data_IF_312422617508
#
_entry.id   IF_312422617508
#
_cell.length_a   1.000
_cell.length_b   1.000
_cell.length_c   1.000
_cell.angle_alpha   90.00
_cell.angle_beta   90.00
_cell.angle_gamma   90.00
#
_symmetry.space_group_name_H-M   'P 1'
#
loop_
_entity.id
_entity.type
_entity.pdbx_description
1 polymer ?
#
# COMPACT_ATOMS: atom_id res chain seq x y z
N UNK A 1 -8.64 -31.25 -10.65
CA UNK A 1 -8.02 -31.76 -9.35
C UNK A 1 -9.07 -31.11 -8.09
N UNK A 2 -9.24 -32.30 -7.04
CA UNK A 2 -10.32 -31.43 -6.00
C UNK A 2 -9.58 -29.95 -5.29
N UNK A 3 -10.60 -29.13 -4.78
CA UNK A 3 -10.00 -28.02 -4.00
C UNK A 3 -9.82 -28.29 -2.71
N UNK A 4 -8.15 -28.30 -2.61
CA UNK A 4 -7.92 -28.15 -0.99
C UNK A 4 -8.47 -26.99 0.03
N UNK A 5 -9.18 -26.84 0.54
CA UNK A 5 -9.32 -26.43 1.25
C UNK A 5 -8.58 -26.11 2.80
N UNK A 6 -7.51 -25.49 2.35
CA UNK A 6 -6.48 -24.85 2.91
C UNK A 6 -7.11 -24.06 4.10
N UNK A 7 -6.76 -24.95 5.62
CA UNK A 7 -7.41 -24.14 6.81
C UNK A 7 -7.23 -22.65 6.73
N UNK A 8 -7.79 -22.15 8.12
CA UNK A 8 -7.19 -21.14 7.89
C UNK A 8 -5.70 -20.16 8.20
N UNK A 9 -5.53 -19.30 7.42
CA UNK A 9 -3.75 -19.48 7.19
C UNK A 9 -3.20 -18.75 8.73
N UNK A 10 -1.92 -19.57 9.35
CA UNK A 10 -0.91 -18.88 10.27
C UNK A 10 -0.78 -17.71 10.16
N UNK A 11 -1.09 -16.71 11.66
CA UNK A 11 -1.00 -15.33 11.42
C UNK A 11 0.74 -15.12 11.51
N UNK A 12 1.71 -16.19 12.30
CA UNK A 12 3.05 -16.21 12.70
C UNK A 12 3.63 -16.69 11.80
N UNK A 13 3.54 -17.17 10.47
CA UNK A 13 3.74 -17.65 9.36
C UNK A 13 4.86 -16.07 8.44
N UNK A 14 5.78 -16.19 8.76
CA UNK A 14 6.89 -14.82 8.62
C UNK A 14 6.17 -14.88 6.85
N UNK A 15 5.93 -15.70 5.69
CA UNK A 15 5.66 -15.44 4.39
C UNK A 15 4.38 -14.74 4.35
N UNK A 16 3.33 -15.60 5.12
CA UNK A 16 2.02 -14.97 5.00
C UNK A 16 2.02 -13.46 5.96
N UNK A 17 2.77 -13.06 6.69
CA UNK A 17 3.02 -11.63 7.16
C UNK A 17 3.47 -10.64 6.03
N UNK A 18 4.64 -11.20 5.45
CA UNK A 18 5.08 -10.68 4.80
C UNK A 18 4.27 -10.10 2.85
N UNK A 19 3.44 -11.42 2.86
CA UNK A 19 1.77 -11.13 2.06
C UNK A 19 1.31 -9.95 2.05
N UNK A 20 0.57 -10.14 3.60
CA UNK A 20 -0.51 -9.36 4.02
C UNK A 20 0.52 -7.76 3.46
N UNK A 21 1.52 -7.66 4.17
CA UNK A 21 2.71 -6.36 4.06
C UNK A 21 2.24 -5.85 2.57
N UNK A 22 2.66 -6.62 1.50
CA UNK A 22 2.68 -6.37 0.11
C UNK A 22 1.12 -5.75 -0.21
N UNK A 23 -0.25 -6.60 0.18
CA UNK A 23 -0.73 -6.43 -0.07
C UNK A 23 -1.47 -5.19 0.25
N UNK A 24 -1.63 -4.59 1.83
CA UNK A 24 -1.46 -3.66 2.08
C UNK A 24 -0.64 -2.57 1.15
N UNK A 25 0.44 -2.11 1.17
CA UNK A 25 1.27 -1.63 0.30
C UNK A 25 0.75 -1.23 -0.94
N UNK A 26 0.30 -2.12 -1.87
CA UNK A 26 -0.90 -2.22 -2.77
C UNK A 26 -2.06 -1.44 -3.05
N UNK A 27 -2.88 -1.78 -2.18
CA UNK A 27 -4.24 -1.07 -1.67
C UNK A 27 -4.20 -0.08 -1.47
N UNK A 28 -2.94 1.01 -0.53
CA UNK A 28 -2.88 2.06 -0.21
C UNK A 28 -2.37 2.87 -0.94
N UNK A 29 -1.95 2.03 -2.10
CA UNK A 29 -0.84 3.54 -3.08
C UNK A 29 -1.89 3.20 -4.48
N UNK A 30 -3.17 1.94 -4.57
CA UNK A 30 -4.28 2.66 -5.38
C UNK A 30 -4.82 3.27 -4.91
N UNK A 31 -5.55 3.57 -3.55
CA UNK A 31 -6.36 4.78 -2.95
C UNK A 31 -5.43 5.72 -3.31
N UNK A 32 -4.11 6.08 -2.87
CA UNK A 32 -3.59 7.37 -3.19
C UNK A 32 -3.78 7.64 -4.24
N UNK A 33 -3.32 6.63 -5.36
CA UNK A 33 -3.57 7.09 -6.94
C UNK A 33 -4.48 7.53 -7.15
N UNK A 34 -5.68 6.99 -6.91
CA UNK A 34 -7.10 7.08 -7.05
C UNK A 34 -7.96 8.59 -6.97
N UNK A 35 -7.48 8.66 -5.89
CA UNK A 35 -7.56 10.33 -4.57
C UNK A 35 -6.85 11.48 -5.35
N UNK A 36 -5.51 11.42 -5.63
CA UNK A 36 -4.60 12.13 -5.52
C UNK A 36 -4.58 12.70 -7.41
N UNK A 37 -4.80 11.06 -8.30
CA UNK A 37 -5.13 12.46 -9.52
C UNK A 37 -6.43 12.66 -9.56
N UNK A 38 -7.26 12.27 -9.12
CA UNK A 38 -8.66 12.81 -9.00
C UNK A 38 -8.69 14.61 -8.27
N UNK A 39 -8.28 14.46 -7.14
CA UNK A 39 -8.05 15.63 -6.63
C UNK A 39 -7.08 16.31 -7.59
N UNK A 40 -5.85 16.26 -8.35
CA UNK A 40 -5.48 17.20 -9.14
C UNK A 40 -5.92 17.81 -10.27
N UNK A 41 -6.80 16.73 -10.65
CA UNK A 41 -7.37 17.01 -12.13
C UNK A 41 -8.51 18.27 -11.43
N UNK A 42 -8.88 18.17 -10.78
CA UNK A 42 -9.89 18.95 -9.92
C UNK A 42 -9.62 20.79 -9.76
N UNK A 43 -8.35 20.37 -9.09
CA UNK A 43 -7.31 21.26 -8.64
C UNK A 43 -7.30 22.12 -10.27
N UNK A 44 -6.93 21.74 -11.01
CA UNK A 44 -6.68 22.26 -12.45
C UNK A 44 -8.35 22.85 -13.17
N UNK A 45 -9.16 22.77 -12.28
CA UNK A 45 -9.94 23.33 -13.07
C UNK A 45 -10.97 24.44 -12.49
N UNK A 46 -10.75 25.20 -11.73
CA UNK A 46 -10.51 26.29 -10.90
C UNK A 46 -11.19 26.55 -9.66
N UNK A 47 -10.82 25.62 -8.97
CA UNK A 47 -10.77 25.15 -7.20
C UNK A 47 -9.77 24.81 -6.42
N UNK A 48 -8.66 26.11 -6.14
CA UNK A 48 -7.99 25.87 -5.97
C UNK A 48 -7.63 25.79 -4.01
N UNK A 49 -7.42 24.62 -4.38
CA UNK A 49 -7.25 23.77 -2.63
C UNK A 49 -5.48 24.13 -2.19
N UNK A 50 -5.77 25.48 -1.33
CA UNK A 50 -3.98 25.60 -1.19
C UNK A 50 -3.06 24.72 -0.26
N UNK A 51 -4.10 23.76 0.67
CA UNK A 51 -3.28 22.81 1.30
C UNK A 51 -2.74 21.17 0.13
N UNK A 52 -3.20 21.48 -0.82
CA UNK A 52 -3.41 19.97 -1.92
C UNK A 52 -1.93 19.31 -2.06
N UNK A 53 -1.04 19.90 -2.19
CA UNK A 53 -0.09 19.75 -2.17
C UNK A 53 0.95 18.90 -1.12
N UNK A 54 0.77 19.80 0.42
CA UNK A 54 1.10 19.36 1.22
C UNK A 54 0.31 17.81 1.72
N UNK A 55 -0.70 17.84 1.77
CA UNK A 55 -1.70 16.26 1.30
C UNK A 55 -1.13 15.31 0.53
N UNK A 56 -1.44 15.61 -0.18
CA UNK A 56 -0.24 14.43 -1.35
C UNK A 56 1.66 14.21 -0.60
N UNK A 57 2.01 15.45 -0.34
CA UNK A 57 2.99 14.68 0.26
C UNK A 57 3.41 14.00 1.56
N UNK A 58 2.34 14.50 2.30
CA UNK A 58 2.17 13.91 3.47
C UNK A 58 1.79 12.40 3.44
N UNK A 59 1.32 12.12 3.04
CA UNK A 59 0.17 10.97 2.22
C UNK A 59 1.50 9.92 1.88
N UNK A 60 2.09 10.36 0.49
CA UNK A 60 3.16 9.97 -0.40
C UNK A 60 4.68 9.89 0.86
N UNK A 61 4.70 10.07 1.67
CA UNK A 61 5.73 10.19 2.68
C UNK A 61 5.38 8.55 3.58
N UNK A 62 4.06 8.46 3.69
CA UNK A 62 3.34 7.37 4.26
C UNK A 62 3.39 5.83 3.32
N UNK A 63 2.98 6.15 2.69
CA UNK A 63 3.59 5.34 1.44
C UNK A 63 5.02 4.75 0.88
N UNK A 64 6.08 5.61 1.42
CA UNK A 64 7.15 5.16 1.47
C UNK A 64 7.60 4.61 2.52
N UNK A 65 7.40 5.11 3.88
CA UNK A 65 7.32 3.91 4.80
C UNK A 65 6.81 2.66 5.31
N UNK A 66 5.45 2.64 4.41
CA UNK A 66 5.06 1.37 4.47
C UNK A 66 5.89 0.35 3.25
N UNK A 67 6.36 0.92 2.46
CA UNK A 67 7.45 0.50 1.01
C UNK A 67 8.38 -0.36 1.87
N UNK A 68 9.35 1.04 2.68
CA UNK A 68 10.59 0.55 3.25
C UNK A 68 10.31 -0.56 4.55
N UNK A 69 9.21 -0.60 5.06
CA UNK A 69 8.61 -1.70 5.88
C UNK A 69 8.41 -3.07 5.09
N UNK A 70 8.12 -3.13 3.87
CA UNK A 70 7.73 -4.46 2.98
C UNK A 70 9.53 -4.74 2.83
N UNK A 71 9.95 -4.23 2.66
CA UNK A 71 11.49 -4.35 2.30
C UNK A 71 12.63 -4.66 2.75
N UNK A 72 12.51 -4.12 3.97
CA UNK A 72 13.26 -4.56 5.45
C UNK A 72 12.97 -5.34 6.52
N UNK A 73 11.46 -6.45 5.93
CA UNK A 73 11.35 -7.50 6.57
C UNK A 73 10.73 -8.46 5.90
N UNK A 74 11.44 -8.62 4.37
CA UNK A 74 11.35 -9.43 3.49
C UNK A 74 11.89 -10.88 4.38
N UNK A 75 11.19 -11.94 4.25
CA UNK A 75 11.65 -13.48 5.09
C UNK A 75 13.27 -14.06 4.25
N UNK A 76 13.88 -14.72 4.89
CA UNK A 76 15.01 -15.43 4.25
C UNK A 76 14.30 -16.33 3.20
N UNK A 77 15.06 -16.61 2.04
CA UNK A 77 14.75 -17.65 1.47
C UNK A 77 15.58 -18.95 1.84
N UNK A 78 14.41 -20.15 2.01
CA UNK A 78 15.10 -21.01 2.94
C UNK A 78 15.81 -21.91 2.03
N UNK A 79 17.47 -22.21 2.17
CA UNK A 79 18.52 -22.50 1.68
C UNK A 79 18.31 -23.98 0.99
#
# INVERSE_FOLDING_TARGET
MPIRWYGPANPEDPTYRHFNRIVNLVLHTMVFAALNSGLWFVQNMRHPFSHLAWLTEAWALLLVVQLISVVARRPETPS
#
